data_IF_828064365818
#
_entry.id   IF_828064365818
#
_cell.length_a   1.000
_cell.length_b   1.000
_cell.length_c   1.000
_cell.angle_alpha   90.00
_cell.angle_beta   90.00
_cell.angle_gamma   90.00
#
_symmetry.space_group_name_H-M   'P 1'
#
loop_
_entity.id
_entity.type
_entity.pdbx_description
1 polymer ?
#
# COMPACT_ATOMS: atom_id res chain seq x y z
N UNK A 1 5.13 -22.36 -66.66
CA UNK A 1 5.55 -22.73 -65.49
C UNK A 1 5.66 -21.80 -64.50
N UNK A 2 5.32 -21.45 -63.37
CA UNK A 2 6.12 -21.21 -61.88
C UNK A 2 4.97 -20.83 -61.35
N UNK A 3 4.89 -21.66 -60.45
CA UNK A 3 3.56 -21.09 -59.18
C UNK A 3 4.24 -20.61 -57.94
N UNK A 4 3.56 -19.30 -58.08
CA UNK A 4 4.11 -18.43 -56.67
C UNK A 4 3.29 -18.69 -55.81
N UNK A 5 4.68 -19.41 -55.07
CA UNK A 5 4.70 -19.67 -53.49
C UNK A 5 4.59 -18.24 -52.30
N UNK A 6 3.50 -18.23 -52.04
CA UNK A 6 3.50 -16.55 -51.04
C UNK A 6 4.02 -17.60 -49.88
N UNK A 7 4.85 -17.25 -49.10
CA UNK A 7 5.38 -17.68 -48.03
C UNK A 7 5.24 -16.83 -46.45
N UNK A 8 4.16 -17.44 -45.92
CA UNK A 8 3.50 -16.38 -44.71
C UNK A 8 4.64 -16.67 -44.05
N UNK A 9 5.23 -15.20 -43.78
CA UNK A 9 6.02 -14.68 -42.35
C UNK A 9 5.63 -14.35 -41.28
N UNK A 10 4.80 -15.46 -40.24
CA UNK A 10 4.44 -15.07 -39.16
C UNK A 10 5.55 -14.33 -38.42
N UNK A 11 5.35 -13.35 -38.17
CA UNK A 11 6.48 -12.58 -37.64
C UNK A 11 5.89 -12.15 -36.58
N UNK A 12 6.21 -13.32 -35.38
CA UNK A 12 5.70 -12.86 -33.56
C UNK A 12 5.63 -11.75 -33.37
N UNK A 13 4.94 -10.99 -33.06
CA UNK A 13 5.11 -9.76 -32.08
C UNK A 13 5.61 -10.41 -30.55
N UNK A 14 6.52 -9.91 -30.61
CA UNK A 14 7.32 -10.29 -29.18
C UNK A 14 7.22 -9.11 -28.62
N UNK A 15 5.82 -9.26 -27.95
CA UNK A 15 5.77 -8.16 -27.06
C UNK A 15 6.71 -7.91 -25.96
N UNK A 16 7.55 -7.05 -25.70
CA UNK A 16 8.29 -6.81 -24.67
C UNK A 16 7.43 -6.73 -23.16
N UNK A 17 7.14 -7.52 -22.67
CA UNK A 17 6.82 -7.58 -21.38
C UNK A 17 7.74 -6.90 -20.48
N UNK A 18 7.82 -5.21 -20.06
CA UNK A 18 8.23 -4.46 -19.53
C UNK A 18 7.88 -4.87 -17.78
N UNK A 19 8.87 -6.02 -17.35
CA UNK A 19 8.15 -6.50 -15.76
C UNK A 19 8.61 -4.87 -15.11
N UNK A 20 8.09 -4.61 -14.83
CA UNK A 20 7.90 -2.83 -14.07
C UNK A 20 8.69 -3.77 -12.74
N UNK A 21 9.59 -3.23 -12.36
CA UNK A 21 9.99 -3.68 -10.99
C UNK A 21 9.34 -3.16 -9.86
N UNK A 22 8.74 -4.14 -9.32
CA UNK A 22 7.70 -3.41 -8.40
C UNK A 22 8.85 -3.43 -7.05
N UNK A 23 9.22 -2.23 -6.81
CA UNK A 23 10.00 -1.95 -5.49
C UNK A 23 8.76 -1.75 -4.54
N UNK A 24 8.47 -3.49 -4.07
CA UNK A 24 8.10 -3.61 -2.86
C UNK A 24 8.43 -2.81 -1.32
N UNK A 25 7.54 -1.58 -1.28
CA UNK A 25 8.27 -1.25 0.10
C UNK A 25 7.07 -2.08 1.43
N UNK A 26 8.64 -2.70 2.38
CA UNK A 26 7.53 -3.27 3.46
C UNK A 26 7.83 -2.67 4.58
N UNK A 27 6.71 -2.71 5.04
CA UNK A 27 5.92 -2.06 6.41
C UNK A 27 6.94 -1.54 7.06
N UNK A 28 6.74 -0.21 7.72
CA UNK A 28 8.02 0.17 9.14
C UNK A 28 6.81 1.08 9.52
N UNK A 29 7.09 0.69 10.88
CA UNK A 29 5.87 1.43 11.68
C UNK A 29 6.44 3.12 12.12
N UNK A 30 7.51 3.13 11.85
CA UNK A 30 8.40 4.50 12.15
C UNK A 30 8.22 5.86 11.08
N UNK A 31 7.79 4.83 9.27
CA UNK A 31 7.73 5.39 8.64
C UNK A 31 5.94 5.63 8.16
N UNK A 32 5.04 5.64 8.69
CA UNK A 32 3.73 5.61 8.28
C UNK A 32 3.35 6.98 7.38
N UNK A 33 2.60 6.88 6.57
CA UNK A 33 2.16 7.74 6.35
C UNK A 33 0.48 7.54 5.92
N UNK A 34 -0.34 9.02 5.56
CA UNK A 34 -1.71 8.97 5.78
C UNK A 34 -1.86 10.30 4.50
N UNK A 35 -2.75 9.93 3.02
CA UNK A 35 -2.66 11.16 2.45
C UNK A 35 -1.24 12.41 2.35
N UNK A 36 -0.13 11.33 2.09
CA UNK A 36 1.58 12.28 2.07
C UNK A 36 1.71 12.74 3.27
N UNK A 37 1.15 12.86 4.28
CA UNK A 37 1.28 13.34 5.75
C UNK A 37 2.19 12.33 6.71
N UNK A 38 3.08 12.46 7.00
CA UNK A 38 3.53 11.93 8.49
C UNK A 38 2.75 11.46 9.35
N UNK A 39 2.40 10.09 9.91
CA UNK A 39 2.36 9.70 11.23
C UNK A 39 2.90 9.53 12.79
N UNK A 40 3.00 10.63 13.10
CA UNK A 40 3.90 10.14 14.42
C UNK A 40 3.29 9.46 15.98
N UNK A 41 4.22 9.20 16.38
CA UNK A 41 4.09 7.92 17.77
C UNK A 41 3.39 8.94 18.41
N UNK A 42 2.45 8.51 19.44
CA UNK A 42 1.56 9.40 20.53
C UNK A 42 0.49 10.17 19.81
N UNK A 43 0.38 10.04 18.45
CA UNK A 43 -0.94 10.78 17.58
C UNK A 43 -2.53 10.12 17.96
N UNK A 44 -2.98 11.11 18.45
CA UNK A 44 -4.36 10.47 18.35
C UNK A 44 -5.49 9.84 17.34
N UNK A 45 -6.19 8.65 18.06
CA UNK A 45 -7.11 7.95 16.79
C UNK A 45 -7.89 8.63 16.21
N UNK A 46 -8.72 9.87 17.07
CA UNK A 46 -9.53 11.11 16.06
C UNK A 46 -8.41 11.90 14.84
N UNK A 47 -7.57 12.24 15.30
CA UNK A 47 -6.57 13.14 14.42
C UNK A 47 -6.20 12.17 12.96
N UNK A 48 -5.72 10.96 13.47
CA UNK A 48 -5.78 9.53 12.10
C UNK A 48 -7.22 9.86 11.37
N UNK A 49 -8.75 9.56 12.07
CA UNK A 49 -9.38 9.45 11.57
C UNK A 49 -9.81 10.91 10.23
N UNK A 50 -9.46 12.63 11.15
CA UNK A 50 -9.92 13.36 10.64
C UNK A 50 -9.03 13.26 9.24
N UNK A 51 -7.29 12.91 9.21
CA UNK A 51 -6.46 12.82 8.35
C UNK A 51 -6.80 11.65 6.82
N UNK A 52 -8.32 11.34 7.12
CA UNK A 52 -9.21 10.85 5.92
C UNK A 52 -8.51 9.70 5.53
N UNK A 53 -7.41 8.67 6.25
CA UNK A 53 -7.04 7.50 5.47
C UNK A 53 -7.66 6.51 5.15
N UNK A 54 -7.09 6.09 4.21
CA UNK A 54 -8.22 5.11 2.91
C UNK A 54 -8.37 3.71 4.30
N UNK A 55 -9.92 3.38 4.06
CA UNK A 55 -9.87 2.10 4.65
C UNK A 55 -10.31 2.26 5.98
N UNK A 56 -9.99 3.85 6.75
CA UNK A 56 -10.09 3.39 8.37
C UNK A 56 -11.32 2.96 8.81
N UNK A 57 -11.07 2.42 10.01
CA UNK A 57 -12.17 1.66 10.65
C UNK A 57 -11.59 1.87 12.59
N UNK A 58 -12.61 2.58 13.13
CA UNK A 58 -12.38 2.34 14.79
C UNK A 58 -12.76 1.57 15.13
N UNK A 59 -12.15 0.93 16.18
CA UNK A 59 -12.74 -0.65 16.35
C UNK A 59 -12.60 -0.57 17.92
N UNK A 60 -12.28 0.84 18.67
CA UNK A 60 -12.33 1.31 20.10
C UNK A 60 -11.08 1.34 20.61
N UNK A 61 -11.06 -0.32 20.98
CA UNK A 61 -9.14 -0.70 20.95
C UNK A 61 -8.17 -0.87 20.28
N UNK A 62 -8.79 -0.54 19.18
CA UNK A 62 -7.89 -0.36 17.80
C UNK A 62 -7.90 0.25 16.67
N UNK A 63 -7.18 0.78 15.77
CA UNK A 63 -7.60 1.39 14.46
C UNK A 63 -6.90 0.53 13.38
N UNK A 64 -7.32 0.72 12.32
CA UNK A 64 -6.93 -0.27 10.86
C UNK A 64 -7.24 0.97 9.84
N UNK A 65 -6.09 1.07 9.03
CA UNK A 65 -6.37 2.07 8.27
C UNK A 65 -5.16 1.30 6.93
N UNK A 66 -5.04 1.80 5.51
CA UNK A 66 -3.85 1.72 5.08
C UNK A 66 -3.22 2.68 5.25
N UNK A 67 -1.66 2.26 5.38
CA UNK A 67 -0.71 2.92 5.18
C UNK A 67 0.04 3.51 3.48
N UNK A 68 -0.17 4.90 3.36
CA UNK A 68 -0.19 5.11 2.26
C UNK A 68 1.78 4.88 1.57
N UNK A 69 2.64 4.85 2.33
CA UNK A 69 3.63 4.23 2.30
C UNK A 69 4.05 3.07 1.70
N UNK A 70 4.24 1.72 2.76
CA UNK A 70 3.87 0.71 2.12
C UNK A 70 2.76 -0.06 1.38
N UNK A 71 1.78 0.50 1.25
CA UNK A 71 0.44 0.38 0.75
C UNK A 71 0.01 -0.86 1.02
N UNK A 72 -0.09 -1.25 2.76
CA UNK A 72 -0.25 -1.95 3.37
C UNK A 72 -1.49 -1.76 4.69
N UNK A 73 -2.14 -2.54 4.90
CA UNK A 73 -3.03 -2.33 5.64
C UNK A 73 -2.86 -2.79 6.95
N UNK A 74 -2.85 -2.00 7.56
CA UNK A 74 -2.06 -1.93 9.39
C UNK A 74 -3.07 -1.63 10.48
N UNK A 75 -2.75 -2.70 11.94
CA UNK A 75 -3.91 -2.63 12.84
C UNK A 75 -3.23 -2.12 13.89
N UNK A 76 -3.46 -0.98 14.40
CA UNK A 76 -2.20 -0.40 15.48
C UNK A 76 -3.57 -0.50 16.76
N UNK A 77 -2.62 -0.26 18.14
CA UNK A 77 -3.39 -0.50 19.26
C UNK A 77 -3.77 1.27 19.73
N UNK A 78 -4.40 1.52 20.19
CA UNK A 78 -4.68 2.64 21.18
C UNK A 78 -5.07 2.02 22.43
N UNK A 79 -4.32 3.28 22.80
CA UNK A 79 -3.87 3.38 24.39
C UNK A 79 -5.60 3.68 24.96
N UNK A 80 -5.06 3.90 26.77
CA UNK A 80 -6.63 4.13 27.36
C UNK A 80 -6.90 5.80 27.48
N UNK A 81 -6.33 6.84 27.09
CA UNK A 81 -5.94 7.71 26.60
C UNK A 81 -6.29 8.43 25.41
N UNK A 82 -6.92 7.52 24.25
CA UNK A 82 -6.39 7.50 22.54
C UNK A 82 -5.63 7.56 21.87
N UNK A 83 -4.52 7.55 22.16
CA UNK A 83 -3.46 7.54 21.37
C UNK A 83 -2.81 6.48 20.78
N UNK A 84 -1.72 6.48 19.86
CA UNK A 84 -1.42 5.28 18.92
C UNK A 84 -0.50 5.30 19.06
N UNK A 85 0.12 3.74 19.80
CA UNK A 85 1.96 3.68 20.14
C UNK A 85 2.24 2.93 18.64
N UNK A 86 2.65 3.69 17.40
CA UNK A 86 3.23 3.42 16.09
C UNK A 86 4.00 1.58 16.34
N UNK A 87 4.99 1.51 17.53
CA UNK A 87 5.96 0.55 17.90
C UNK A 87 5.13 -0.91 18.29
N UNK A 88 3.33 -0.93 18.21
CA UNK A 88 2.32 -1.49 18.69
C UNK A 88 1.10 -1.84 17.11
N UNK A 89 1.61 -1.02 16.04
CA UNK A 89 1.06 -1.31 14.56
C UNK A 89 1.88 -2.68 14.18
N UNK A 90 1.37 -3.32 13.16
CA UNK A 90 1.53 -4.56 12.29
C UNK A 90 0.35 -4.58 11.09
N UNK A 91 1.04 -4.48 10.10
CA UNK A 91 0.76 -4.62 8.71
C UNK A 91 -0.17 -6.04 8.87
N UNK A 92 -1.28 -6.19 8.11
CA UNK A 92 -1.90 -7.07 8.71
C UNK A 92 -2.70 -7.96 7.11
#
# INVERSE_FOLDING_TARGET
MKKLLIALAAVSCISTAFAEKVTTVDFDSTKMECHGQHIDDGISKDKVKDMHCKKYQDKKTDVVFVDDRSKKMVDCKVDSVGNITLAKCTSI
#
